data_IF_050992119465
#
_entry.id   IF_050992119465
#
_cell.length_a   1.000
_cell.length_b   1.000
_cell.length_c   1.000
_cell.angle_alpha   90.00
_cell.angle_beta   90.00
_cell.angle_gamma   90.00
#
_symmetry.space_group_name_H-M   'P 1'
#
loop_
_entity.id
_entity.type
_entity.pdbx_description
1 polymer ?
#
# COMPACT_ATOMS: atom_id res chain seq x y z
N UNK A 1 -2.26 -14.91 -8.22
CA UNK A 1 -1.42 -12.99 -7.58
C UNK A 1 -0.60 -13.07 -6.76
N UNK A 2 -0.99 -13.32 -5.78
CA UNK A 2 -0.31 -13.49 -4.56
C UNK A 2 0.78 -14.08 -4.66
N UNK A 3 1.18 -15.63 -5.04
CA UNK A 3 2.25 -15.60 -5.25
C UNK A 3 3.16 -14.87 -6.36
N UNK A 4 2.82 -14.67 -7.08
CA UNK A 4 3.42 -13.51 -7.84
C UNK A 4 3.96 -12.41 -7.11
N UNK A 5 3.14 -11.45 -6.53
CA UNK A 5 3.48 -10.40 -5.54
C UNK A 5 4.69 -10.87 -4.63
N UNK A 6 4.53 -11.65 -3.98
CA UNK A 6 5.53 -12.61 -3.11
C UNK A 6 7.31 -12.66 -4.33
N UNK A 7 6.89 -13.29 -5.18
CA UNK A 7 7.99 -13.65 -5.49
C UNK A 7 8.42 -12.01 -6.48
N UNK A 8 7.94 -11.60 -6.57
CA UNK A 8 8.71 -10.55 -7.31
C UNK A 8 9.62 -9.75 -5.82
N UNK A 9 8.52 -8.85 -4.70
CA UNK A 9 9.31 -9.04 -3.35
C UNK A 9 10.56 -9.58 -3.10
N UNK A 10 10.50 -10.72 -2.94
CA UNK A 10 11.95 -11.74 -2.64
C UNK A 10 12.79 -11.32 -4.12
N UNK A 11 12.75 -11.06 -5.18
CA UNK A 11 13.48 -11.13 -6.17
C UNK A 11 14.49 -9.91 -6.16
N UNK A 12 13.45 -8.85 -5.59
CA UNK A 12 13.68 -7.31 -5.57
C UNK A 12 14.72 -7.53 -4.80
N UNK A 13 14.26 -8.25 -3.07
CA UNK A 13 14.83 -8.45 -2.22
C UNK A 13 16.54 -8.67 -2.43
N UNK A 14 16.47 -9.71 -2.79
CA UNK A 14 17.54 -10.23 -3.19
C UNK A 14 18.54 -9.64 -3.88
N UNK A 15 17.84 -8.55 -5.15
CA UNK A 15 18.71 -7.80 -5.60
C UNK A 15 19.22 -6.73 -5.07
N UNK A 16 18.39 -6.41 -3.43
CA UNK A 16 19.24 -5.34 -3.09
C UNK A 16 19.96 -5.76 -2.26
N UNK A 17 20.30 -7.13 -1.88
CA UNK A 17 21.44 -7.53 -1.03
C UNK A 17 22.61 -7.73 -2.06
N UNK A 18 22.50 -8.04 -3.43
CA UNK A 18 24.08 -8.14 -4.45
C UNK A 18 23.92 -6.67 -5.20
N UNK A 19 23.19 -5.36 -5.36
CA UNK A 19 23.46 -4.55 -6.05
C UNK A 19 23.47 -3.40 -4.98
N UNK A 20 24.50 -2.75 -5.09
CA UNK A 20 24.50 -1.93 -4.01
C UNK A 20 23.80 -0.39 -4.69
N UNK A 21 23.19 0.45 -3.57
CA UNK A 21 22.23 1.62 -4.04
C UNK A 21 20.78 1.21 -4.34
N UNK A 22 20.28 -0.18 -4.64
CA UNK A 22 18.65 -0.01 -5.16
C UNK A 22 18.18 -0.07 -4.17
N UNK A 23 17.94 -0.15 -3.10
CA UNK A 23 17.86 0.67 -1.58
C UNK A 23 17.09 2.06 -1.97
N UNK A 24 18.42 2.75 -2.13
CA UNK A 24 18.22 4.52 -2.42
C UNK A 24 17.90 4.70 -3.68
N UNK A 25 17.83 4.08 -4.77
CA UNK A 25 17.32 4.17 -5.48
C UNK A 25 16.10 4.15 -5.95
N UNK A 26 15.14 3.14 -5.03
CA UNK A 26 13.65 2.97 -5.53
C UNK A 26 12.98 3.52 -4.06
N UNK A 27 13.57 3.89 -2.83
CA UNK A 27 13.01 4.34 -1.74
C UNK A 27 12.03 5.23 -1.84
N UNK A 28 10.98 5.67 -1.27
CA UNK A 28 10.24 6.79 -1.23
C UNK A 28 10.45 7.51 0.14
N UNK A 29 10.53 8.95 -0.23
CA UNK A 29 10.37 10.25 0.45
C UNK A 29 9.54 11.15 -0.03
N UNK A 30 8.49 12.09 0.48
CA UNK A 30 7.89 12.73 -0.16
C UNK A 30 8.42 13.96 -1.07
N UNK A 31 9.74 14.22 -0.67
CA UNK A 31 10.92 15.13 -1.76
C UNK A 31 11.24 15.07 -2.98
N UNK A 32 10.74 13.43 -3.46
CA UNK A 32 11.10 12.50 -4.71
C UNK A 32 9.48 12.87 -5.64
N UNK A 33 8.05 13.17 -5.03
CA UNK A 33 7.06 13.47 -5.69
C UNK A 33 6.58 14.50 -6.99
N UNK A 34 7.79 15.41 -6.29
CA UNK A 34 7.13 16.41 -7.53
C UNK A 34 8.95 17.00 -7.48
N UNK A 35 9.87 16.21 -7.40
CA UNK A 35 11.21 17.11 -7.42
C UNK A 35 11.53 18.10 -6.31
N UNK A 36 11.15 18.01 -5.03
CA UNK A 36 11.36 19.43 -4.56
C UNK A 36 11.32 20.72 -5.44
N UNK A 37 10.12 21.04 -6.34
CA UNK A 37 10.19 22.35 -6.93
C UNK A 37 10.93 22.52 -7.91
N UNK A 38 11.19 21.36 -8.43
CA UNK A 38 12.43 21.19 -9.67
C UNK A 38 14.09 21.33 -9.04
N UNK A 39 13.89 21.32 -7.91
CA UNK A 39 15.25 21.41 -7.04
C UNK A 39 16.18 19.60 -7.20
N UNK A 40 15.23 18.72 -7.91
CA UNK A 40 15.52 17.64 -7.94
C UNK A 40 14.75 16.85 -9.00
N UNK A 41 15.50 15.36 -9.77
CA UNK A 41 14.30 14.55 -10.61
C UNK A 41 13.12 14.29 -9.92
N UNK A 42 11.81 14.59 -10.59
CA UNK A 42 10.74 14.06 -9.89
C UNK A 42 10.93 12.63 -10.33
N UNK A 43 10.37 11.55 -9.27
CA UNK A 43 10.78 10.40 -9.46
C UNK A 43 9.29 10.00 -8.51
N UNK A 44 7.89 9.99 -9.37
CA UNK A 44 6.83 9.72 -8.31
C UNK A 44 6.64 7.97 -8.68
N UNK A 45 7.45 6.93 -9.76
CA UNK A 45 7.07 5.85 -9.26
C UNK A 45 7.61 5.10 -8.96
N UNK A 46 8.75 6.16 -7.30
CA UNK A 46 8.89 5.59 -6.01
C UNK A 46 7.67 5.30 -5.27
N UNK A 47 6.68 5.91 -5.78
CA UNK A 47 5.21 5.86 -4.66
C UNK A 47 4.62 3.97 -5.07
N UNK A 48 5.06 3.50 -6.11
CA UNK A 48 4.82 2.12 -6.43
C UNK A 48 6.13 1.53 -6.11
N UNK A 49 7.14 1.64 -6.59
CA UNK A 49 8.36 0.60 -6.34
C UNK A 49 8.60 0.62 -5.12
N UNK A 50 8.15 1.73 -3.91
CA UNK A 50 8.84 1.01 -2.59
C UNK A 50 8.04 -0.07 -1.76
N UNK A 51 6.68 -0.09 -2.23
CA UNK A 51 6.11 -1.47 -2.18
C UNK A 51 6.54 -2.73 -2.41
N UNK A 52 7.92 -3.11 -3.23
CA UNK A 52 8.61 -4.19 -3.18
C UNK A 52 9.86 -4.24 -2.97
N UNK A 53 10.55 -2.95 -2.24
CA UNK A 53 11.94 -3.04 -1.63
C UNK A 53 11.39 -3.71 0.15
N UNK A 54 12.38 -3.74 0.49
CA UNK A 54 12.49 -4.26 2.17
C UNK A 54 13.64 -4.37 2.64
N UNK A 55 13.76 -3.51 3.97
CA UNK A 55 14.70 -2.89 4.46
C UNK A 55 16.10 -4.51 4.73
N UNK A 56 17.09 -4.24 4.15
CA UNK A 56 18.46 -4.94 4.16
C UNK A 56 19.16 -5.38 5.12
N UNK A 57 18.43 -4.97 6.75
CA UNK A 57 18.98 -4.96 7.86
C UNK A 57 18.05 -5.73 8.27
N UNK A 58 17.07 -6.33 7.36
CA UNK A 58 16.02 -7.30 8.81
C UNK A 58 15.14 -8.14 7.69
N UNK A 59 15.90 -9.52 8.19
CA UNK A 59 15.00 -10.48 7.45
C UNK A 59 13.76 -10.80 8.02
N UNK A 60 13.35 -9.99 9.31
CA UNK A 60 12.48 -10.11 9.51
C UNK A 60 11.22 -9.48 8.82
N UNK A 61 11.59 -8.48 8.40
CA UNK A 61 10.73 -7.42 8.03
C UNK A 61 9.98 -7.87 6.39
N UNK A 62 10.88 -8.60 5.70
CA UNK A 62 10.50 -9.00 4.53
C UNK A 62 9.81 -10.48 4.67
N UNK A 63 9.83 -11.45 5.97
CA UNK A 63 9.34 -12.05 6.08
C UNK A 63 7.65 -11.62 7.04
N UNK A 64 7.52 -11.09 7.68
CA UNK A 64 6.58 -10.42 8.40
C UNK A 64 5.48 -10.18 6.98
N UNK A 65 6.65 -9.33 6.33
CA UNK A 65 5.54 -8.72 4.62
C UNK A 65 4.91 -9.92 4.04
N UNK A 66 5.41 -10.62 3.80
CA UNK A 66 5.44 -12.24 2.86
C UNK A 66 4.40 -12.93 3.31
N UNK A 67 4.46 -13.50 4.76
CA UNK A 67 3.58 -14.03 5.36
C UNK A 67 2.09 -13.57 5.73
N UNK A 68 1.81 -11.75 6.21
CA UNK A 68 0.77 -11.26 5.75
C UNK A 68 0.39 -11.03 4.15
N UNK A 69 0.57 -10.87 3.25
CA UNK A 69 0.54 -10.70 2.06
C UNK A 69 0.14 -12.53 1.66
N UNK A 70 0.77 -13.35 2.28
CA UNK A 70 -0.12 -14.69 1.47
C UNK A 70 -1.15 -14.97 2.55
N UNK A 71 -1.43 -14.83 3.80
CA UNK A 71 -2.27 -15.44 4.67
C UNK A 71 -3.70 -14.25 4.18
N UNK A 72 -3.22 -12.76 3.51
CA UNK A 72 -4.47 -12.11 3.30
C UNK A 72 -5.05 -12.54 2.01
N UNK A 73 -3.81 -12.48 0.97
CA UNK A 73 -3.96 -13.30 -0.34
C UNK A 73 -4.90 -14.25 -0.25
N UNK A 74 -4.92 -15.26 0.19
CA UNK A 74 -4.89 -16.60 0.30
C UNK A 74 -6.98 -16.78 0.36
N UNK A 75 -7.29 -15.35 1.30
CA UNK A 75 -8.75 -14.89 1.51
C UNK A 75 -9.59 -13.94 0.24
N UNK A 76 -8.51 -12.53 -0.09
CA UNK A 76 -9.37 -11.84 -0.30
C UNK A 76 -8.92 -12.07 -2.01
N UNK A 77 -8.00 -12.74 -2.79
CA UNK A 77 -7.53 -13.13 -3.85
C UNK A 77 -8.90 -14.04 -4.57
N UNK A 78 -9.18 -15.42 -4.49
CA UNK A 78 -10.35 -15.86 -4.87
C UNK A 78 -11.75 -15.21 -4.84
N UNK A 79 -11.78 -14.26 -3.65
CA UNK A 79 -13.42 -13.85 -3.32
C UNK A 79 -13.61 -12.48 -4.62
N UNK A 80 -12.53 -11.73 -5.12
CA UNK A 80 -12.93 -10.44 -6.08
C UNK A 80 -11.89 -11.02 -7.32
N UNK A 81 -11.08 -11.87 -7.41
CA UNK A 81 -10.43 -12.15 -8.53
C UNK A 81 -9.08 -11.79 -8.79
N UNK A 82 -8.20 -12.34 -9.82
CA UNK A 82 -6.56 -11.67 -9.15
C UNK A 82 -6.11 -10.52 -10.03
N UNK A 83 -6.83 -9.89 -11.07
CA UNK A 83 -6.92 -8.56 -11.32
C UNK A 83 -7.43 -7.36 -11.20
N UNK A 84 -8.43 -7.75 -9.81
CA UNK A 84 -9.09 -6.66 -8.78
C UNK A 84 -8.02 -7.00 -7.51
N UNK A 85 -7.76 -7.91 -7.26
CA UNK A 85 -6.46 -8.49 -6.29
C UNK A 85 -5.33 -7.09 -6.73
N UNK A 86 -4.60 -7.59 -7.35
CA UNK A 86 -3.60 -6.84 -7.76
C UNK A 86 -3.65 -5.51 -8.18
N UNK A 87 -5.03 -5.00 -8.67
CA UNK A 87 -5.26 -3.45 -8.53
C UNK A 87 -5.31 -2.60 -7.25
N UNK A 88 -6.09 -3.48 -6.03
CA UNK A 88 -6.42 -3.56 -4.71
C UNK A 88 -4.64 -3.58 -4.32
N UNK A 89 -4.13 -4.02 -4.19
CA UNK A 89 -2.58 -3.97 -3.65
C UNK A 89 -1.96 -2.63 -4.32
N UNK A 90 -1.70 -2.98 -5.50
CA UNK A 90 -1.03 -1.59 -5.94
C UNK A 90 -1.91 -0.14 -5.78
N UNK A 91 -2.75 -0.15 -5.72
CA UNK A 91 -3.65 1.00 -5.21
C UNK A 91 -3.15 1.29 -3.92
N UNK A 92 -3.33 0.73 -3.35
CA UNK A 92 -3.13 0.46 -1.33
C UNK A 92 -1.71 1.00 -1.46
N UNK A 93 -0.80 0.41 -2.00
CA UNK A 93 0.44 1.11 -1.79
C UNK A 93 0.75 2.25 -2.15
N UNK A 94 -0.06 3.20 -3.49
CA UNK A 94 0.29 3.97 -3.79
C UNK A 94 -0.66 5.19 -2.40
N UNK A 95 -1.97 4.50 -2.10
CA UNK A 95 -2.40 5.55 -0.74
C UNK A 95 -1.71 5.31 -0.13
N UNK A 96 -0.96 4.07 0.53
CA UNK A 96 0.37 4.13 1.45
C UNK A 96 1.37 5.24 1.23
N UNK A 97 1.76 5.67 0.16
CA UNK A 97 2.97 6.78 -0.24
C UNK A 97 2.07 7.90 0.04
N UNK A 98 0.66 7.94 -0.89
CA UNK A 98 0.21 9.60 -0.77
C UNK A 98 0.03 9.72 1.18
N UNK A 99 -0.30 8.04 2.22
CA UNK A 99 -0.14 8.79 3.37
C UNK A 99 1.02 9.56 4.15
N UNK A 100 2.23 8.82 3.48
CA UNK A 100 3.73 9.41 3.64
C UNK A 100 3.68 10.97 3.05
N UNK A 101 3.51 11.30 2.39
CA UNK A 101 2.79 12.40 1.75
C UNK A 101 2.56 13.90 2.24
N UNK A 102 1.74 13.31 2.75
CA UNK A 102 0.87 14.11 3.60
C UNK A 102 1.25 14.48 4.73
N UNK A 103 1.66 13.25 5.18
CA UNK A 103 1.57 13.04 7.05
C UNK A 103 2.69 12.79 7.74
N UNK A 104 4.41 12.38 6.99
CA UNK A 104 5.42 12.66 6.97
C UNK A 104 6.40 13.75 6.73
N UNK A 105 7.73 13.89 7.51
CA UNK A 105 8.68 14.59 7.28
C UNK A 105 8.92 14.79 5.33
N UNK A 106 9.27 15.40 4.54
CA UNK A 106 9.70 15.35 3.48
C UNK A 106 10.68 14.89 2.85
N UNK A 107 11.97 14.48 4.01
CA UNK A 107 13.23 13.98 3.66
C UNK A 107 12.86 12.28 4.11
N UNK A 108 11.82 11.89 4.74
CA UNK A 108 11.00 10.34 5.70
C UNK A 108 11.43 9.88 4.51
N UNK A 109 12.38 8.82 4.67
CA UNK A 109 12.27 7.43 3.25
C UNK A 109 11.79 6.57 4.01
N UNK A 110 10.82 6.07 3.41
CA UNK A 110 9.95 5.02 3.91
C UNK A 110 10.56 3.38 2.54
N UNK A 111 10.44 2.07 2.73
CA UNK A 111 11.03 0.65 1.99
C UNK A 111 9.33 -0.33 2.83
N UNK A 112 8.95 -1.09 2.08
CA UNK A 112 8.13 -2.05 2.44
C UNK A 112 6.97 -2.38 1.62
N UNK A 113 6.10 -3.38 1.54
CA UNK A 113 4.88 -4.25 1.70
C UNK A 113 3.95 -3.30 2.41
N UNK A 114 4.51 -3.06 3.14
CA UNK A 114 3.25 -3.08 4.50
C UNK A 114 1.78 -1.64 4.58
N UNK A 115 2.65 -0.37 3.38
CA UNK A 115 0.98 -0.09 3.09
C UNK A 115 0.63 -0.87 2.78
N UNK A 116 0.73 -1.40 1.45
CA UNK A 116 -0.50 -2.33 0.82
C UNK A 116 -0.96 -3.21 1.36
N UNK A 117 -0.07 -3.74 2.58
CA UNK A 117 -0.88 -5.15 3.02
C UNK A 117 -1.29 -4.45 4.28
N UNK A 118 -1.46 -3.54 4.76
CA UNK A 118 -2.56 -2.63 5.83
C UNK A 118 -3.41 -2.33 4.41
N UNK A 119 -3.66 -2.23 3.46
CA UNK A 119 -4.93 -2.07 2.99
C UNK A 119 -5.10 -3.19 2.43
N UNK A 120 -4.82 -4.39 2.17
CA UNK A 120 -5.24 -6.06 2.59
C UNK A 120 -6.15 -5.99 3.89
N UNK A 121 -5.45 -5.11 4.78
CA UNK A 121 -6.54 -5.83 5.99
C UNK A 121 -7.43 -4.61 5.87
N UNK A 122 -7.87 -3.64 5.72
CA UNK A 122 -8.79 -2.69 5.27
C UNK A 122 -9.75 -3.61 4.82
N UNK A 123 -9.48 -4.08 3.09
CA UNK A 123 -10.19 -4.95 2.67
C UNK A 123 -10.94 -5.64 3.30
N UNK A 124 -10.36 -6.92 3.66
CA UNK A 124 -10.42 -7.92 4.78
C UNK A 124 -11.55 -7.30 5.69
N UNK A 125 -11.19 -6.11 6.26
CA UNK A 125 -12.43 -5.83 6.89
C UNK A 125 -13.89 -5.75 7.02
N UNK A 126 -13.74 -4.93 5.46
CA UNK A 126 -15.04 -4.59 4.79
C UNK A 126 -15.35 -5.83 3.81
N UNK A 127 -14.64 -6.81 3.36
CA UNK A 127 -15.45 -8.04 3.01
C UNK A 127 -16.04 -9.08 4.22
N UNK A 128 -15.18 -9.01 5.09
CA UNK A 128 -16.12 -9.61 6.20
C UNK A 128 -16.84 -8.93 6.74
N UNK A 129 -17.17 -8.13 7.21
CA UNK A 129 -18.46 -7.18 7.41
C UNK A 129 -19.61 -7.04 6.80
N UNK A 130 -19.33 -7.22 5.04
CA UNK A 130 -20.67 -7.57 4.17
C UNK A 130 -20.63 -9.04 4.22
N UNK A 131 -19.94 -9.77 4.53
CA UNK A 131 -21.07 -10.95 5.31
C UNK A 131 -20.87 -10.99 6.87
N UNK A 132 -21.12 -10.34 7.11
CA UNK A 132 -21.66 -10.69 8.74
C UNK A 132 -20.46 -11.40 9.44
N UNK A 133 -19.04 -11.29 8.90
CA UNK A 133 -18.42 -11.84 9.81
C UNK A 133 -17.88 -11.08 10.91
N UNK A 134 -17.18 -12.13 12.23
CA UNK A 134 -16.45 -11.63 13.16
C UNK A 134 -15.29 -10.35 12.35
N UNK A 135 -14.81 -9.71 13.09
CA UNK A 135 -14.37 -8.42 12.80
C UNK A 135 -13.18 -8.13 13.81
N UNK A 136 -13.24 -8.43 14.98
CA UNK A 136 -12.63 -7.84 16.37
C UNK A 136 -11.05 -8.72 16.42
N UNK A 137 -10.70 -9.80 15.57
CA UNK A 137 -9.24 -9.80 15.48
C UNK A 137 -8.61 -9.17 14.45
N UNK A 138 -9.21 -8.94 13.36
CA UNK A 138 -9.05 -7.43 12.44
C UNK A 138 -8.51 -6.63 13.11
N UNK A 139 -9.48 -5.94 13.90
CA UNK A 139 -9.46 -4.86 14.48
C UNK A 139 -8.34 -4.48 15.47
N UNK A 140 -8.02 -5.70 16.14
CA UNK A 140 -7.30 -5.84 17.25
C UNK A 140 -5.52 -6.15 16.64
N UNK A 141 -5.36 -6.28 15.36
CA UNK A 141 -4.58 -6.77 14.89
C UNK A 141 -3.93 -5.70 14.31
N UNK A 142 -5.34 -4.48 13.44
CA UNK A 142 -4.66 -3.48 12.74
C UNK A 142 -4.28 -2.42 14.09
N UNK A 143 -5.07 -2.40 15.26
CA UNK A 143 -4.88 -1.51 16.42
C UNK A 143 -3.74 -1.86 17.19
N UNK A 144 -3.19 -3.25 17.13
CA UNK A 144 -1.92 -3.23 17.89
C UNK A 144 -0.82 -2.95 16.66
N UNK A 145 -0.92 -3.38 15.68
CA UNK A 145 0.04 -2.46 14.88
C UNK A 145 0.09 -1.46 14.23
N UNK A 146 -1.26 -0.73 14.40
CA UNK A 146 -1.14 0.60 14.44
C UNK A 146 -0.16 1.52 16.07
N UNK A 147 -0.47 1.16 16.96
CA UNK A 147 0.17 1.21 18.37
C UNK A 147 1.97 1.13 18.16
N UNK A 148 2.05 0.04 17.72
CA UNK A 148 3.38 -0.31 16.92
C UNK A 148 4.23 0.72 15.78
N UNK A 149 3.36 1.44 15.21
CA UNK A 149 3.70 2.76 14.25
C UNK A 149 4.45 4.01 14.85
N UNK A 150 3.61 3.95 16.27
CA UNK A 150 4.30 5.34 16.80
C UNK A 150 5.36 4.80 18.53
N UNK A 151 4.97 3.76 18.41
CA UNK A 151 6.28 3.66 19.63
C UNK A 151 7.41 2.65 19.24
N UNK A 152 7.94 2.33 17.97
CA UNK A 152 8.66 1.34 17.00
C UNK A 152 9.45 2.42 16.21
N UNK A 153 10.89 2.82 16.64
CA UNK A 153 11.30 3.63 15.52
C UNK A 153 11.92 3.29 14.17
N UNK A 154 11.24 4.01 12.94
CA UNK A 154 11.15 3.31 11.25
C UNK A 154 9.82 2.94 10.98
N UNK A 155 8.99 2.44 12.24
CA UNK A 155 7.78 1.78 11.16
C UNK A 155 7.16 3.12 10.69
N UNK A 156 6.84 2.69 9.67
CA UNK A 156 5.71 4.49 8.41
C UNK A 156 4.46 4.08 9.00
N UNK A 157 3.84 4.68 9.98
CA UNK A 157 3.05 4.61 10.39
C UNK A 157 1.76 5.23 9.49
N UNK A 158 2.37 6.50 8.57
CA UNK A 158 1.38 7.16 7.89
C UNK A 158 1.16 6.01 6.65
N UNK A 159 2.37 5.74 5.84
CA UNK A 159 2.24 4.90 5.17
C UNK A 159 1.10 3.38 5.07
N UNK A 160 1.17 2.83 6.73
CA UNK A 160 -0.31 2.02 6.93
C UNK A 160 -1.49 2.74 7.42
N UNK A 161 -1.97 3.90 7.27
CA UNK A 161 -2.84 4.62 7.66
C UNK A 161 -3.65 4.97 6.20
N UNK A 162 -2.45 5.37 5.36
CA UNK A 162 -3.14 5.57 4.08
C UNK A 162 -3.62 4.34 3.14
N UNK A 163 -2.32 3.18 3.32
CA UNK A 163 -2.49 1.95 2.58
C UNK A 163 -4.44 1.70 2.94
N UNK A 164 -4.31 1.70 4.44
CA UNK A 164 -5.35 0.85 5.22
C UNK A 164 -6.80 1.52 4.51
N UNK A 165 -6.80 2.99 4.88
CA UNK A 165 -8.31 3.23 4.38
C UNK A 165 -7.98 3.36 2.38
N UNK A 166 -7.15 3.27 1.97
CA UNK A 166 -7.59 3.03 0.44
C UNK A 166 -7.78 1.79 0.03
N UNK A 167 -7.26 1.04 0.55
CA UNK A 167 -7.30 -0.48 0.47
C UNK A 167 -9.31 -1.06 0.75
N UNK A 168 -9.44 -0.05 1.98
CA UNK A 168 -10.84 -0.16 2.22
C UNK A 168 -11.77 0.54 1.30
N UNK A 169 -11.80 1.52 0.87
CA UNK A 169 -11.82 2.35 -0.20
C UNK A 169 -12.51 1.56 -1.48
N UNK A 170 -11.21 0.68 -1.79
CA UNK A 170 -10.80 -0.10 -2.87
C UNK A 170 -12.20 -2.04 -3.01
N UNK A 171 -12.49 -1.88 -2.01
CA UNK A 171 -12.89 -3.56 -1.19
C UNK A 171 -14.28 -2.66 -1.18
N UNK A 172 -14.62 -1.70 -0.65
CA UNK A 172 -15.85 -1.01 -0.79
C UNK A 172 -16.53 -1.02 -2.22
N UNK A 173 -15.91 -0.23 -2.96
CA UNK A 173 -15.90 -0.66 -4.39
C UNK A 173 -16.38 -1.73 -4.99
N UNK A 174 -15.49 -2.71 -4.54
CA UNK A 174 -15.59 -3.82 -5.21
C UNK A 174 -16.54 -4.62 -5.15
N UNK A 175 -16.60 -4.72 -3.24
CA UNK A 175 -17.82 -5.55 -2.83
C UNK A 175 -19.45 -5.19 -2.69
N UNK A 176 -19.43 -3.81 -2.69
CA UNK A 176 -20.69 -3.20 -2.76
C UNK A 176 -21.26 -2.90 -4.35
N UNK A 177 -20.55 -3.35 -5.44
CA UNK A 177 -21.26 -2.48 -6.44
C UNK A 177 -22.42 -3.90 -6.96
N UNK A 178 -23.42 -2.92 -7.16
CA UNK A 178 -24.18 -3.82 -7.81
C UNK A 178 -24.65 -5.22 -8.58
N UNK A 179 -24.91 -6.25 -8.44
CA UNK A 179 -24.75 -7.46 -9.15
C UNK A 179 -25.62 -7.21 -10.67
N UNK A 180 -24.81 -7.62 -11.41
CA UNK A 180 -25.54 -7.90 -12.80
C UNK A 180 -25.11 -7.55 -13.79
N UNK A 181 -25.22 -7.75 -15.21
CA UNK A 181 -24.16 -7.12 -16.40
C UNK A 181 -23.06 -6.41 -16.41
N UNK A 182 -23.36 -5.38 -15.64
CA UNK A 182 -22.72 -3.75 -15.51
C UNK A 182 -21.59 -3.84 -14.19
N UNK A 183 -21.96 -4.85 -13.75
CA UNK A 183 -20.88 -5.09 -12.34
C UNK A 183 -19.39 -4.73 -12.40
N UNK A 184 -18.52 -6.18 -13.51
CA UNK A 184 -17.96 -5.57 -13.70
C UNK A 184 -17.26 -3.78 -14.13
N UNK A 185 -18.07 -3.67 -15.38
CA UNK A 185 -17.80 -2.00 -15.35
C UNK A 185 -17.69 -0.76 -14.16
N UNK A 186 -18.78 -1.28 -12.96
CA UNK A 186 -18.82 -0.24 -11.76
C UNK A 186 -18.11 -0.71 -11.39
N UNK A 187 -17.01 -2.00 -11.32
CA UNK A 187 -16.41 -1.64 -10.16
C UNK A 187 -14.81 -1.29 -11.01
N UNK A 188 -14.38 -1.63 -11.98
CA UNK A 188 -13.69 -0.73 -12.53
C UNK A 188 -13.32 0.79 -12.60
N UNK A 189 -14.64 1.34 -12.73
CA UNK A 189 -15.01 2.62 -13.08
C UNK A 189 -14.71 3.26 -11.26
N UNK A 190 -15.07 2.61 -10.43
CA UNK A 190 -14.97 3.47 -8.76
C UNK A 190 -13.80 2.72 -8.55
N UNK A 191 -12.81 1.66 -8.79
CA UNK A 191 -11.58 1.75 -8.33
C UNK A 191 -10.52 2.94 -9.18
N UNK A 192 -11.18 3.20 -10.86
CA UNK A 192 -10.55 4.45 -11.45
C UNK A 192 -10.70 5.50 -10.61
N UNK A 193 -11.91 5.75 -10.36
CA UNK A 193 -12.25 6.17 -9.11
C UNK A 193 -11.46 6.85 -8.01
N UNK A 194 -11.04 5.69 -6.98
CA UNK A 194 -10.21 5.90 -6.27
C UNK A 194 -8.84 6.16 -6.74
N UNK A 195 -8.44 5.64 -7.66
CA UNK A 195 -6.70 6.35 -8.26
C UNK A 195 -7.08 7.82 -8.27
N UNK A 196 -7.74 8.26 -9.37
CA UNK A 196 -8.11 9.92 -9.43
C UNK A 196 -7.98 10.44 -7.80
N UNK A 197 -8.92 10.23 -7.01
CA UNK A 197 -8.73 10.59 -5.19
C UNK A 197 -7.51 10.59 -4.81
N UNK A 198 -6.55 9.82 -5.42
CA UNK A 198 -5.30 9.53 -4.68
C UNK A 198 -4.26 10.88 -5.78
N UNK A 199 -4.36 10.79 -6.99
CA UNK A 199 -3.90 11.60 -7.90
C UNK A 199 -4.12 13.25 -7.21
N UNK A 200 -5.25 13.44 -7.20
CA UNK A 200 -5.80 14.91 -6.39
C UNK A 200 -4.89 14.99 -5.04
N UNK A 201 -5.01 14.10 -3.95
CA UNK A 201 -4.35 14.28 -3.02
C UNK A 201 -2.77 14.17 -3.03
N UNK A 202 -2.30 13.52 -3.92
CA UNK A 202 -0.98 13.43 -4.40
C UNK A 202 -0.52 15.08 -4.91
N UNK A 203 -1.57 15.13 -6.25
CA UNK A 203 -1.23 17.00 -6.34
C UNK A 203 -1.36 18.11 -5.30
N UNK A 204 -2.39 18.21 -4.19
CA UNK A 204 -2.89 18.79 -2.75
C UNK A 204 -1.34 18.70 -2.04
N UNK A 205 -0.67 17.13 -1.84
CA UNK A 205 0.36 17.15 -0.86
C UNK A 205 1.66 17.88 -1.35
N UNK A 206 1.81 17.79 -2.61
CA UNK A 206 2.52 18.31 -3.30
C UNK A 206 2.96 19.65 -2.59
N UNK A 207 1.77 20.44 -3.15
CA UNK A 207 1.56 22.07 -3.01
C UNK A 207 1.80 22.23 -1.60
N UNK A 208 1.91 21.46 -0.48
CA UNK A 208 2.24 21.85 0.74
C UNK A 208 3.51 21.32 1.34
N UNK A 209 4.07 20.77 0.54
CA UNK A 209 5.50 20.08 1.04
C UNK A 209 6.59 21.77 1.33
N UNK A 210 7.69 21.61 1.95
CA UNK A 210 7.76 23.04 2.43
C UNK A 210 9.30 22.27 1.40
N UNK A 211 9.27 23.23 0.70
CA UNK A 211 10.21 23.50 -1.05
C UNK A 211 11.19 24.27 -0.55
#
# INVERSE_FOLDING_TARGET
MTYTLIGVCLVVFLFQLVVPGVTRVFSYAPIYTAGAGGIIPAEPWRMVTTAFLHSPSSLLHIAFNMYALYILGKVLEPSMGRARFLALYLVSAVGGSVGVLLLSNVQQSVVGASGAVFGLFGALFIVQRKRGGDVRQIVVLVALNGVLGFVVPGIAWQAHLGGLLTGAACAAVIAYAPKGARQAGLQWAGLAGVVVLLGVLTFVGVTLLPV
#
